data_IF_342235956390
#
_entry.id   IF_342235956390
#
_cell.length_a   1.000
_cell.length_b   1.000
_cell.length_c   1.000
_cell.angle_alpha   90.00
_cell.angle_beta   90.00
_cell.angle_gamma   90.00
#
_symmetry.space_group_name_H-M   'P 1'
#
loop_
_entity.id
_entity.type
_entity.pdbx_description
1 polymer ?
#
# COMPACT_ATOMS: atom_id res chain seq x y z
N UNK A 1 -21.76 18.52 -23.25
CA UNK A 1 -20.34 17.68 -22.61
C UNK A 1 -19.81 19.04 -21.50
N UNK A 2 -20.11 18.90 -20.01
CA UNK A 2 -19.64 20.28 -18.76
C UNK A 2 -18.06 19.89 -19.09
N UNK A 3 -18.03 21.07 -18.69
CA UNK A 3 -15.96 21.27 -18.62
C UNK A 3 -15.37 20.18 -17.92
N UNK A 4 -15.98 19.49 -16.86
CA UNK A 4 -15.41 18.50 -16.05
C UNK A 4 -15.19 17.39 -16.96
N UNK A 5 -16.69 16.94 -17.96
CA UNK A 5 -16.26 16.15 -19.12
C UNK A 5 -15.05 15.90 -20.00
N UNK A 6 -14.74 17.64 -20.23
CA UNK A 6 -14.33 17.84 -21.53
C UNK A 6 -12.51 17.81 -20.26
N UNK A 7 -12.33 18.30 -19.12
CA UNK A 7 -10.78 17.84 -18.32
C UNK A 7 -10.75 16.08 -17.79
N UNK A 8 -11.62 15.45 -18.10
CA UNK A 8 -11.49 13.93 -17.83
C UNK A 8 -11.16 13.05 -19.50
N UNK A 9 -11.58 14.06 -20.31
CA UNK A 9 -11.20 13.64 -21.70
C UNK A 9 -10.21 13.65 -21.76
N UNK A 10 -9.62 14.66 -21.44
CA UNK A 10 -7.97 15.69 -21.78
C UNK A 10 -7.26 14.94 -21.02
N UNK A 11 -7.74 14.70 -20.00
CA UNK A 11 -6.55 13.79 -19.09
C UNK A 11 -6.23 12.53 -19.38
N UNK A 12 -7.57 11.87 -19.88
CA UNK A 12 -7.31 10.28 -20.85
C UNK A 12 -6.83 10.06 -22.56
N UNK A 13 -6.01 11.22 -22.55
CA UNK A 13 -5.60 11.41 -24.17
C UNK A 13 -4.49 12.14 -23.63
N UNK A 14 -3.65 12.33 -22.64
CA UNK A 14 -2.37 12.70 -22.48
C UNK A 14 -1.55 11.10 -22.32
N UNK A 15 -0.50 10.77 -22.62
CA UNK A 15 0.23 9.91 -22.91
C UNK A 15 0.65 9.28 -20.76
N UNK A 16 0.24 8.23 -20.47
CA UNK A 16 0.45 7.95 -18.97
C UNK A 16 1.48 8.28 -18.23
N UNK A 17 2.43 9.14 -17.94
CA UNK A 17 3.51 9.05 -17.66
C UNK A 17 3.89 8.79 -15.95
N UNK A 18 4.55 8.52 -15.33
CA UNK A 18 4.73 7.65 -13.88
C UNK A 18 5.32 8.99 -13.27
N UNK A 19 4.69 9.41 -12.26
CA UNK A 19 5.52 10.78 -11.56
C UNK A 19 6.65 10.68 -10.63
N UNK A 20 7.47 11.22 -10.21
CA UNK A 20 8.27 10.86 -9.14
C UNK A 20 7.74 10.97 -7.98
N UNK A 21 8.31 10.32 -6.87
CA UNK A 21 7.50 10.88 -5.76
C UNK A 21 7.75 12.05 -5.03
N UNK A 22 7.23 12.88 -4.55
CA UNK A 22 6.95 14.06 -4.35
C UNK A 22 6.06 14.44 -2.96
N UNK A 23 5.29 13.19 -2.81
CA UNK A 23 3.89 13.06 -1.62
C UNK A 23 4.86 12.48 -0.99
N UNK A 24 4.43 12.97 0.69
CA UNK A 24 4.56 12.08 1.62
C UNK A 24 4.03 10.78 1.61
N UNK A 25 5.59 9.95 2.17
CA UNK A 25 5.11 8.54 2.68
C UNK A 25 3.60 7.83 3.15
N UNK A 26 3.02 7.29 2.80
CA UNK A 26 1.89 6.60 3.98
C UNK A 26 2.15 5.65 3.88
N UNK A 27 1.66 4.63 4.89
CA UNK A 27 1.52 3.14 4.91
C UNK A 27 0.66 2.33 3.43
N UNK A 28 0.70 0.58 3.83
CA UNK A 28 -0.51 0.02 2.60
C UNK A 28 -0.95 -0.32 3.16
N UNK A 29 -2.28 -0.22 3.41
CA UNK A 29 -3.14 -0.53 4.25
C UNK A 29 -4.05 -2.09 3.43
N UNK A 30 -3.66 -3.36 3.76
CA UNK A 30 -4.50 -4.70 3.15
C UNK A 30 -5.41 -5.51 4.22
N UNK A 31 -6.28 -5.23 3.48
CA UNK A 31 -7.48 -6.22 3.98
C UNK A 31 -7.83 -7.29 3.71
N UNK A 32 -7.36 -8.71 4.22
CA UNK A 32 -8.28 -9.75 4.64
C UNK A 32 -9.54 -9.80 4.81
N UNK A 33 -10.33 -11.02 4.59
CA UNK A 33 -11.57 -10.82 5.17
C UNK A 33 -11.52 -10.80 6.64
N UNK A 34 -10.41 -11.83 7.46
CA UNK A 34 -10.10 -11.86 8.77
C UNK A 34 -8.72 -11.66 9.44
N UNK A 35 -8.16 -10.67 8.39
CA UNK A 35 -6.87 -10.54 8.76
C UNK A 35 -6.58 -8.73 8.05
N UNK A 36 -5.85 -8.18 8.79
CA UNK A 36 -5.01 -6.79 7.77
C UNK A 36 -3.87 -6.73 8.18
N UNK A 37 -2.98 -6.17 7.36
CA UNK A 37 -1.62 -5.88 7.60
C UNK A 37 -1.21 -4.75 7.04
N UNK A 38 -0.58 -3.70 7.62
CA UNK A 38 0.16 -2.93 7.68
C UNK A 38 1.24 -2.51 6.87
N UNK A 39 2.00 -2.45 6.13
CA UNK A 39 3.28 -2.34 5.24
C UNK A 39 3.65 -0.71 4.80
N UNK A 40 5.10 -0.74 4.86
CA UNK A 40 5.81 0.80 4.40
C UNK A 40 6.60 1.70 5.60
N UNK A 41 6.89 2.62 5.69
CA UNK A 41 7.61 3.04 7.08
C UNK A 41 7.41 3.21 8.42
N UNK A 42 8.52 2.37 8.42
CA UNK A 42 8.86 1.84 10.51
C UNK A 42 7.71 2.80 10.83
N UNK A 43 8.18 3.86 11.53
CA UNK A 43 8.09 5.16 11.89
C UNK A 43 5.82 5.05 11.81
N UNK A 44 5.31 5.10 10.73
CA UNK A 44 4.33 5.29 10.40
C UNK A 44 3.62 3.62 11.27
N UNK A 45 4.03 2.55 10.86
CA UNK A 45 4.00 1.29 11.43
C UNK A 45 4.01 1.42 13.27
N UNK A 46 4.96 1.62 13.84
CA UNK A 46 4.82 2.05 14.96
C UNK A 46 4.10 2.96 15.62
N UNK A 47 3.00 4.10 14.62
CA UNK A 47 1.91 4.33 15.11
C UNK A 47 0.67 3.84 15.43
N UNK A 48 0.46 2.80 14.16
CA UNK A 48 -0.48 1.81 13.76
C UNK A 48 -0.37 0.97 14.97
N UNK A 49 0.28 0.31 15.05
CA UNK A 49 1.02 -0.62 16.51
C UNK A 49 0.21 -0.05 17.41
N UNK A 50 1.23 1.57 18.18
CA UNK A 50 0.83 1.65 19.12
C UNK A 50 -0.79 2.42 19.41
N UNK A 51 -1.61 2.68 18.25
CA UNK A 51 -2.94 2.84 18.21
C UNK A 51 -3.99 1.68 18.24
N UNK A 52 -3.34 0.70 17.88
CA UNK A 52 -4.12 -0.86 18.11
C UNK A 52 -3.82 -1.20 19.63
N UNK A 53 -2.95 -1.10 20.30
CA UNK A 53 -2.83 -1.69 21.26
C UNK A 53 -3.52 -0.47 22.40
N UNK A 54 -4.04 0.60 22.22
CA UNK A 54 -4.89 1.86 23.20
C UNK A 54 -6.14 1.07 22.50
N UNK A 55 -6.21 0.19 21.40
CA UNK A 55 -7.83 -0.05 21.08
C UNK A 55 -7.46 -1.53 21.52
N UNK A 56 -6.93 -1.93 22.84
CA UNK A 56 -6.69 -3.34 23.37
C UNK A 56 -7.12 -4.51 22.09
N UNK A 57 -6.27 -4.15 21.24
CA UNK A 57 -6.47 -4.74 19.71
C UNK A 57 -4.79 -5.75 19.98
N UNK A 58 -4.31 -6.81 19.42
CA UNK A 58 -3.01 -7.57 19.84
C UNK A 58 -2.76 -7.33 18.48
N UNK A 59 -1.75 -6.52 18.11
CA UNK A 59 -1.32 -6.40 17.05
C UNK A 59 0.08 -7.99 17.21
N UNK A 60 0.05 -8.03 15.24
CA UNK A 60 1.61 -8.75 15.09
C UNK A 60 2.48 -8.22 14.38
N UNK A 61 3.27 -8.15 15.00
CA UNK A 61 4.35 -7.19 14.43
C UNK A 61 5.78 -7.91 14.02
N UNK A 62 5.98 -7.77 12.71
CA UNK A 62 7.30 -8.63 12.02
C UNK A 62 8.26 -7.23 12.03
N UNK A 63 9.47 -7.65 11.50
CA UNK A 63 11.02 -7.10 11.73
C UNK A 63 11.54 -7.74 10.47
N UNK A 64 12.13 -6.81 10.01
CA UNK A 64 13.77 -7.08 9.27
C UNK A 64 14.23 -8.31 9.83
N UNK A 65 15.05 -9.18 9.62
CA UNK A 65 15.92 -9.61 9.66
C UNK A 65 17.44 -8.99 10.57
N UNK A 66 17.42 -8.72 11.47
CA UNK A 66 18.57 -7.75 12.10
C UNK A 66 20.21 -8.64 10.62
N UNK A 67 20.23 -9.61 10.80
CA UNK A 67 21.07 -10.38 10.24
C UNK A 67 21.73 -10.21 8.30
N UNK A 68 20.24 -9.67 7.88
CA UNK A 68 20.79 -9.09 6.80
C UNK A 68 20.70 -7.63 6.37
N UNK A 69 20.34 -7.23 7.49
CA UNK A 69 20.87 -5.41 7.42
C UNK A 69 21.94 -5.40 7.70
N UNK A 70 22.70 -6.50 8.56
CA UNK A 70 24.24 -6.04 8.95
C UNK A 70 25.42 -6.92 8.41
N UNK A 71 24.90 -8.17 6.99
CA UNK A 71 25.48 -8.85 6.78
C UNK A 71 26.47 -9.92 7.33
N UNK A 72 25.88 -9.83 8.76
CA UNK A 72 26.64 -10.89 9.83
C UNK A 72 25.80 -11.99 9.86
N UNK A 73 26.18 -13.48 9.94
CA UNK A 73 25.94 -14.84 10.02
C UNK A 73 25.96 -14.95 11.33
N UNK A 74 25.38 -14.43 12.13
CA UNK A 74 24.91 -14.38 13.63
C UNK A 74 23.71 -13.84 14.50
N UNK A 75 22.76 -14.28 13.98
CA UNK A 75 21.56 -13.05 15.31
C UNK A 75 20.47 -14.12 15.63
N UNK A 76 20.74 -15.46 16.25
CA UNK A 76 20.04 -16.41 16.73
C UNK A 76 20.18 -15.97 17.65
N UNK A 77 20.39 -15.33 18.51
CA UNK A 77 20.08 -14.26 20.07
C UNK A 77 20.46 -12.64 20.28
N UNK A 78 19.39 -12.30 19.18
CA UNK A 78 19.70 -11.09 19.27
C UNK A 78 18.51 -10.58 20.24
N UNK A 79 19.08 -9.46 21.03
CA UNK A 79 17.82 -8.73 21.94
C UNK A 79 16.59 -8.33 21.48
N UNK A 80 15.70 -7.97 22.34
CA UNK A 80 14.42 -7.39 21.30
C UNK A 80 14.38 -6.75 20.01
N UNK A 81 14.03 -7.04 19.26
CA UNK A 81 14.50 -6.52 17.45
C UNK A 81 13.66 -4.83 17.78
N UNK A 82 15.03 -4.34 16.88
CA UNK A 82 14.64 -2.58 17.24
C UNK A 82 13.58 -2.28 16.83
N UNK A 83 12.54 -0.93 17.60
CA UNK A 83 11.46 -0.54 16.85
C UNK A 83 11.78 0.19 15.00
N UNK A 84 13.01 0.38 14.78
CA UNK A 84 13.00 0.94 13.50
C UNK A 84 13.38 -0.33 12.48
N UNK A 85 13.34 -1.44 12.79
CA UNK A 85 13.39 -2.69 12.10
C UNK A 85 11.93 -3.47 11.63
N UNK A 86 11.19 -2.55 12.03
CA UNK A 86 9.32 -3.12 11.90
C UNK A 86 9.43 -2.97 10.44
N UNK A 87 8.52 -4.38 10.01
CA UNK A 87 8.41 -4.32 8.44
C UNK A 87 7.13 -4.59 7.81
N UNK A 88 6.18 -5.17 8.87
CA UNK A 88 4.71 -5.11 9.21
C UNK A 88 4.10 -5.37 10.44
N UNK A 89 2.68 -4.56 10.35
CA UNK A 89 1.84 -4.64 11.15
C UNK A 89 0.55 -5.18 11.13
N UNK A 90 0.46 -6.55 11.27
CA UNK A 90 -0.87 -7.54 11.40
C UNK A 90 -1.73 -6.96 12.45
N UNK A 91 -3.10 -7.42 12.08
CA UNK A 91 -4.43 -7.79 13.08
C UNK A 91 -5.27 -8.66 12.63
N UNK A 92 -5.76 -9.38 13.39
CA UNK A 92 -7.09 -10.39 13.29
C UNK A 92 -8.14 -9.44 13.21
N UNK A 93 -8.83 -9.25 11.94
CA UNK A 93 -10.34 -8.55 11.94
C UNK A 93 -9.92 -7.93 10.43
N UNK A 94 -10.90 -7.72 9.72
CA UNK A 94 -10.90 -7.33 8.08
C UNK A 94 -10.69 -5.49 8.58
N UNK A 95 -11.46 -4.62 7.44
CA UNK A 95 -11.34 -3.39 7.45
C UNK A 95 -11.95 -2.78 8.43
N UNK A 96 -13.18 -3.37 8.96
CA UNK A 96 -13.94 -3.04 9.84
C UNK A 96 -13.58 -2.93 11.31
N UNK A 97 -13.38 -3.94 11.69
CA UNK A 97 -12.42 -3.76 12.56
C UNK A 97 -11.36 -3.29 12.30
N UNK A 98 -10.22 -3.25 11.98
CA UNK A 98 -9.10 -2.02 11.42
C UNK A 98 -9.03 -0.65 11.97
N UNK A 99 -10.60 -0.19 11.29
CA UNK A 99 -10.86 1.32 11.43
C UNK A 99 -11.72 1.69 12.35
N UNK A 100 -12.27 0.58 13.16
CA UNK A 100 -13.09 0.85 14.01
C UNK A 100 -11.87 1.12 15.53
N UNK A 101 -10.84 0.30 15.30
CA UNK A 101 -9.65 0.10 16.42
C UNK A 101 -9.37 1.79 16.16
N UNK A 102 -8.54 2.12 15.33
CA UNK A 102 -7.86 3.43 14.98
C UNK A 102 -8.80 4.38 14.86
N UNK A 103 -10.52 4.84 14.85
CA UNK A 103 -11.10 6.18 15.73
C UNK A 103 -11.32 5.35 17.03
N UNK A 104 -11.15 4.49 17.62
CA UNK A 104 -11.32 4.32 19.11
C UNK A 104 -9.74 5.03 19.44
N UNK A 105 -8.76 4.43 19.20
CA UNK A 105 -7.49 5.06 19.55
C UNK A 105 -7.45 6.07 19.28
N UNK A 106 -7.38 7.11 18.30
CA UNK A 106 -8.01 8.05 18.28
C UNK A 106 -8.85 9.06 18.80
N UNK A 107 -9.94 8.35 19.26
CA UNK A 107 -10.96 9.16 20.53
C UNK A 107 -10.16 8.72 21.96
N UNK A 108 -9.67 7.98 22.38
CA UNK A 108 -9.23 8.10 23.77
C UNK A 108 -8.07 8.42 23.99
N UNK A 109 -6.93 9.05 23.08
CA UNK A 109 -5.82 10.19 22.90
C UNK A 109 -6.20 11.55 23.05
N UNK A 110 -7.43 11.75 22.47
CA UNK A 110 -7.99 12.86 22.37
C UNK A 110 -8.05 13.45 23.52
N UNK A 111 -7.41 14.89 23.60
CA UNK A 111 -7.23 15.93 24.89
C UNK A 111 -9.05 16.72 24.94
N UNK A 112 -10.21 16.19 25.48
CA UNK A 112 -11.26 16.50 25.79
C UNK A 112 -11.08 18.06 26.50
N UNK A 113 -11.98 18.96 26.27
CA UNK A 113 -12.38 20.38 26.78
C UNK A 113 -12.72 20.17 28.39
N UNK A 114 -11.77 20.74 29.52
CA UNK A 114 -12.54 20.58 30.59
C UNK A 114 -14.19 21.53 30.72
N UNK A 115 -14.03 22.21 29.98
CA UNK A 115 -14.94 23.44 30.32
C UNK A 115 -16.56 23.07 29.41
N UNK A 116 -17.15 23.56 30.66
CA UNK A 116 -18.80 23.00 30.15
C UNK A 116 -19.35 23.71 28.79
N UNK A 117 -18.53 25.02 28.12
CA UNK A 117 -19.14 25.77 27.05
C UNK A 117 -18.56 25.79 25.88
N UNK A 118 -17.12 25.08 26.12
CA UNK A 118 -15.97 25.08 24.75
C UNK A 118 -16.99 23.50 23.52
N UNK A 119 -16.63 24.24 22.94
CA UNK A 119 -17.21 23.93 21.61
C UNK A 119 -16.12 22.27 21.48
N UNK A 120 -16.90 20.96 20.87
CA UNK A 120 -16.14 20.05 21.19
C UNK A 120 -16.24 19.97 19.61
N UNK A 121 -14.95 19.53 18.70
CA UNK A 121 -15.26 18.86 17.67
C UNK A 121 -14.89 16.86 17.94
N UNK A 122 -14.86 16.58 16.29
CA UNK A 122 -15.16 15.57 16.58
C UNK A 122 -13.29 15.25 15.96
N UNK A 123 -12.47 14.34 16.79
CA UNK A 123 -11.00 14.32 16.34
C UNK A 123 -11.11 13.91 15.36
N UNK A 124 -10.05 14.47 14.28
CA UNK A 124 -9.61 14.08 12.82
C UNK A 124 -8.57 13.14 13.07
N UNK A 125 -8.58 12.03 11.94
CA UNK A 125 -7.22 11.41 12.07
C UNK A 125 -5.70 12.36 11.90
N UNK A 126 -4.77 12.02 12.24
CA UNK A 126 -3.95 12.82 11.31
C UNK A 126 -3.37 12.36 10.49
N UNK A 127 -2.88 13.69 10.04
CA UNK A 127 -2.90 13.95 8.11
C UNK A 127 -2.01 12.36 7.14
N UNK A 128 -1.24 11.75 7.87
CA UNK A 128 -0.78 10.66 7.01
C UNK A 128 -1.69 9.14 7.13
N UNK A 129 -2.75 9.20 8.26
CA UNK A 129 -4.07 8.47 8.05
C UNK A 129 -4.68 8.46 7.08
N UNK A 130 -4.92 9.73 7.21
CA UNK A 130 -6.15 10.32 5.99
C UNK A 130 -6.22 10.11 5.29
N UNK A 131 -4.60 10.87 4.46
CA UNK A 131 -4.17 10.47 3.36
C UNK A 131 -3.78 9.01 2.74
N UNK A 132 -3.95 7.78 3.88
CA UNK A 132 -3.57 6.70 3.37
C UNK A 132 -4.44 5.88 2.35
N UNK A 133 -3.78 5.18 1.55
CA UNK A 133 -4.37 4.21 0.56
C UNK A 133 -4.62 2.82 1.02
N UNK A 134 -6.25 2.30 1.03
CA UNK A 134 -6.26 1.08 1.40
C UNK A 134 -6.63 -0.11 0.33
N UNK A 135 -6.49 -1.50 0.83
CA UNK A 135 -7.01 -2.41 -0.75
C UNK A 135 -7.54 -3.64 0.48
N UNK A 136 -8.41 -4.18 -0.37
CA UNK A 136 -9.26 -5.18 0.24
C UNK A 136 -8.85 -5.95 -0.79
N UNK A 137 -9.01 -7.34 -0.43
CA UNK A 137 -8.54 -8.57 -1.20
C UNK A 137 -9.83 -9.32 -1.98
N UNK A 138 -10.51 -8.84 -3.42
CA UNK A 138 -11.39 -9.76 -3.83
C UNK A 138 -11.05 -11.05 -4.26
N UNK A 139 -11.21 -12.29 -4.31
CA UNK A 139 -11.28 -13.54 -4.43
C UNK A 139 -11.84 -13.47 -5.82
N UNK A 140 -12.70 -12.87 -6.19
CA UNK A 140 -13.43 -13.05 -7.58
C UNK A 140 -13.29 -11.46 -8.55
N UNK A 141 -12.51 -11.07 -7.76
CA UNK A 141 -12.09 -9.68 -8.96
C UNK A 141 -11.52 -10.36 -10.48
N UNK A 142 -11.92 -9.87 -11.48
CA UNK A 142 -12.00 -10.21 -12.72
C UNK A 142 -10.40 -9.86 -13.39
N UNK A 143 -10.04 -10.64 -14.01
CA UNK A 143 -8.42 -10.11 -14.31
C UNK A 143 -8.52 -9.05 -15.80
N UNK A 144 -7.94 -8.09 -15.51
CA UNK A 144 -7.44 -7.40 -17.18
C UNK A 144 -6.75 -7.36 -17.72
N UNK A 145 -6.46 -8.89 -18.14
CA UNK A 145 -4.68 -9.61 -18.49
C UNK A 145 -4.98 -11.25 -18.44
N UNK A 146 -4.19 -12.16 -18.74
CA UNK A 146 -3.42 -13.23 -18.78
C UNK A 146 -4.06 -14.10 -17.63
N UNK A 147 -3.98 -13.15 -16.45
CA UNK A 147 -3.79 -13.69 -15.16
C UNK A 147 -5.57 -14.75 -14.58
N UNK A 148 -5.40 -15.20 -13.04
CA UNK A 148 -6.62 -15.47 -12.67
C UNK A 148 -7.10 -14.55 -11.75
N UNK A 149 -8.58 -15.15 -11.49
CA UNK A 149 -9.50 -14.12 -10.49
C UNK A 149 -8.69 -14.07 -9.12
N UNK A 150 -9.06 -13.20 -8.57
CA UNK A 150 -8.19 -12.95 -7.40
C UNK A 150 -7.35 -11.47 -7.28
N UNK A 151 -7.91 -10.96 -7.55
CA UNK A 151 -6.99 -9.16 -7.16
C UNK A 151 -7.48 -8.52 -6.27
N UNK A 152 -6.78 -7.06 -5.78
CA UNK A 152 -6.67 -6.10 -4.62
C UNK A 152 -7.42 -5.27 -5.42
N UNK A 153 -8.33 -5.06 -4.98
CA UNK A 153 -9.45 -3.49 -4.96
C UNK A 153 -9.34 -2.56 -4.19
N UNK A 154 -9.19 -1.30 -4.30
CA UNK A 154 -9.21 -0.46 -3.85
C UNK A 154 -10.03 -0.16 -2.67
N UNK A 155 -10.51 0.15 -1.45
CA UNK A 155 -11.36 0.60 -0.68
C UNK A 155 -11.50 2.13 -0.53
N UNK A 156 -10.08 2.73 0.29
CA UNK A 156 -9.62 3.85 0.16
C UNK A 156 -8.59 4.78 -0.69
N UNK A 157 -9.54 5.52 -1.39
CA UNK A 157 -8.36 5.56 -2.71
C UNK A 157 -8.19 7.64 -2.43
N UNK A 158 -7.28 8.14 -2.19
CA UNK A 158 -6.44 9.50 -2.03
C UNK A 158 -6.26 9.87 -3.52
N UNK A 159 -7.29 11.28 -3.79
CA UNK A 159 -6.70 11.62 -5.47
C UNK A 159 -5.45 12.32 -5.41
N UNK A 160 -4.54 11.96 -6.49
CA UNK A 160 -3.15 12.64 -7.07
C UNK A 160 -1.97 11.44 -7.21
N UNK A 161 -1.43 12.03 -7.85
CA UNK A 161 0.25 11.12 -8.35
C UNK A 161 1.30 11.37 -7.46
N UNK A 162 2.29 10.64 -7.88
CA UNK A 162 3.70 10.93 -6.81
C UNK A 162 3.33 10.75 -5.53
N UNK A 163 2.74 9.45 -5.15
CA UNK A 163 3.07 8.69 -4.24
C UNK A 163 3.94 7.57 -4.31
N UNK A 164 4.47 6.83 -3.13
CA UNK A 164 5.06 5.60 -2.90
C UNK A 164 4.47 4.70 -3.77
N UNK A 165 5.23 3.70 -4.76
CA UNK A 165 4.69 2.29 -5.37
C UNK A 165 5.28 1.40 -4.11
N UNK A 166 4.13 0.31 -3.94
CA UNK A 166 4.61 -1.17 -2.98
C UNK A 166 4.62 -2.06 -4.22
N UNK A 167 5.90 -2.78 -4.15
CA UNK A 167 5.90 -4.32 -4.81
C UNK A 167 6.33 -4.67 -3.78
N UNK A 168 4.76 -5.72 -3.43
CA UNK A 168 4.78 -6.81 -2.41
C UNK A 168 4.52 -8.08 -3.03
N UNK A 169 5.35 -9.11 -2.59
CA UNK A 169 5.03 -10.24 -2.30
C UNK A 169 3.71 -10.98 -1.45
N UNK A 170 2.62 -11.32 -1.60
CA UNK A 170 1.48 -11.18 -0.97
C UNK A 170 0.70 -12.93 -0.26
N UNK A 171 0.40 -13.12 -1.83
CA UNK A 171 -0.51 -13.99 -2.55
C UNK A 171 -0.36 -15.94 -2.60
N UNK A 172 1.41 -15.25 -3.53
CA UNK A 172 1.66 -16.14 -4.09
C UNK A 172 3.21 -16.24 -4.25
N UNK A 173 3.61 -17.06 -4.42
CA UNK A 173 5.33 -17.45 -4.47
C UNK A 173 5.99 -17.02 -6.04
N UNK A 174 5.48 -17.67 -7.16
CA UNK A 174 5.84 -16.78 -8.08
C UNK A 174 5.52 -15.30 -9.15
N UNK A 175 4.85 -14.75 -7.98
CA UNK A 175 4.29 -13.31 -8.19
C UNK A 175 4.13 -12.45 -7.45
N UNK A 176 4.42 -11.13 -7.77
CA UNK A 176 4.15 -10.09 -6.75
C UNK A 176 3.04 -8.76 -7.35
N UNK A 177 2.47 -8.23 -6.23
CA UNK A 177 1.55 -7.21 -6.53
C UNK A 177 2.15 -5.78 -6.51
N UNK A 178 1.68 -4.82 -7.34
CA UNK A 178 2.10 -3.66 -7.52
C UNK A 178 1.00 -2.38 -6.58
N UNK A 179 0.94 -2.00 -6.48
CA UNK A 179 0.18 -0.82 -5.40
C UNK A 179 0.69 0.16 -5.66
N UNK A 180 -0.75 1.60 -6.10
CA UNK A 180 -0.42 2.88 -6.27
C UNK A 180 -1.18 3.64 -6.52
N UNK A 181 -1.21 4.92 -6.80
CA UNK A 181 -2.37 5.79 -7.15
C UNK A 181 -3.14 5.12 -8.71
N UNK A 182 -3.62 5.64 -8.71
CA UNK A 182 -4.37 4.92 -9.81
C UNK A 182 -3.89 5.54 -11.82
N UNK A 183 -3.41 6.48 -11.23
CA UNK A 183 -2.50 7.31 -12.57
C UNK A 183 -0.90 6.50 -12.82
N UNK A 184 -0.61 6.62 -11.66
CA UNK A 184 0.45 5.80 -11.66
C UNK A 184 0.65 4.48 -12.14
N UNK A 185 -0.36 3.89 -11.79
CA UNK A 185 -0.54 2.39 -11.67
C UNK A 185 -0.49 2.11 -13.70
N UNK A 186 -1.48 3.09 -14.29
CA UNK A 186 -1.86 3.41 -15.95
C UNK A 186 -0.52 3.66 -16.83
N UNK A 187 0.28 4.78 -15.78
CA UNK A 187 2.04 4.31 -16.40
C UNK A 187 2.90 3.38 -16.16
N UNK A 188 2.68 2.63 -15.18
CA UNK A 188 3.49 1.31 -14.94
C UNK A 188 2.83 0.08 -16.02
N UNK A 189 1.65 -0.15 -16.41
CA UNK A 189 0.96 -0.79 -17.52
C UNK A 189 2.31 -0.14 -18.85
N UNK A 190 2.33 0.96 -19.13
CA UNK A 190 2.67 1.27 -20.27
C UNK A 190 4.14 1.12 -20.25
N UNK A 191 4.83 1.11 -19.21
CA UNK A 191 6.21 0.48 -18.68
C UNK A 191 6.48 -0.83 -19.12
N UNK A 192 5.59 -1.41 -18.26
CA UNK A 192 5.84 -3.12 -18.70
C UNK A 192 5.80 -2.95 -19.85
N UNK A 193 4.44 -3.04 -20.82
CA UNK A 193 4.41 -2.82 -22.05
C UNK A 193 5.67 -2.51 -22.55
N UNK A 194 6.44 -1.65 -22.39
CA UNK A 194 8.04 -1.42 -23.40
C UNK A 194 8.76 -2.21 -23.06
N UNK A 195 8.54 -2.48 -21.42
CA UNK A 195 9.64 -3.80 -20.98
C UNK A 195 9.70 -4.84 -21.56
N UNK A 196 8.11 -5.24 -22.02
CA UNK A 196 7.55 -6.77 -22.38
C UNK A 196 8.03 -6.98 -23.97
N UNK A 197 9.17 -6.36 -24.34
CA UNK A 197 9.80 -5.92 -25.82
C UNK A 197 11.18 -6.63 -25.69
N UNK A 198 11.65 -6.62 -24.81
CA UNK A 198 13.03 -6.59 -24.38
C UNK A 198 13.56 -7.51 -22.98
N UNK A 199 12.73 -7.60 -22.06
CA UNK A 199 12.19 -8.27 -20.83
C UNK A 199 10.98 -9.29 -20.77
N UNK A 200 11.28 -10.84 -19.93
CA UNK A 200 10.48 -11.88 -19.84
C UNK A 200 10.09 -11.56 -18.98
N UNK A 201 8.40 -12.22 -19.31
CA UNK A 201 7.49 -12.34 -17.81
C UNK A 201 7.23 -11.34 -18.09
N UNK A 202 7.28 -9.13 -18.69
CA UNK A 202 6.39 -8.75 -18.64
C UNK A 202 4.91 -8.39 -19.37
N UNK A 203 4.80 -9.73 -19.99
CA UNK A 203 4.05 -9.85 -21.16
C UNK A 203 2.63 -10.62 -20.61
N UNK A 204 2.97 -11.32 -19.18
CA UNK A 204 2.46 -11.45 -18.62
C UNK A 204 1.79 -10.61 -17.01
N UNK A 205 1.68 -9.36 -17.32
CA UNK A 205 1.34 -8.45 -16.33
C UNK A 205 -0.09 -8.66 -16.80
N UNK A 206 -0.96 -8.50 -15.35
CA UNK A 206 -2.43 -8.63 -15.22
C UNK A 206 -2.75 -7.15 -13.84
N UNK A 207 -3.58 -7.07 -14.78
CA UNK A 207 -4.39 -5.60 -14.05
C UNK A 207 -5.70 -6.02 -13.88
N UNK A 208 -6.00 -5.62 -12.20
CA UNK A 208 -7.32 -5.81 -11.89
C UNK A 208 -7.73 -4.10 -11.27
N UNK A 209 -8.71 -3.76 -11.56
CA UNK A 209 -9.79 -2.79 -11.41
C UNK A 209 -10.95 -2.92 -10.34
N UNK A 210 -11.12 -2.18 -9.49
CA UNK A 210 -12.44 -1.96 -8.93
C UNK A 210 -13.94 -1.83 -9.25
N UNK A 211 -14.76 -1.86 -8.96
CA UNK A 211 -15.85 -1.26 -8.80
C UNK A 211 -16.41 -0.59 -9.82
N UNK A 212 -15.01 0.40 -9.61
CA UNK A 212 -15.37 2.04 -10.44
C UNK A 212 -14.83 2.01 -11.76
N UNK A 213 -14.04 1.16 -12.35
CA UNK A 213 -13.29 0.35 -13.39
C UNK A 213 -11.98 1.26 -13.71
N UNK A 214 -11.42 1.82 -12.09
CA UNK A 214 -10.53 2.24 -11.76
C UNK A 214 -9.61 0.86 -11.34
N UNK A 215 -8.46 1.34 -12.14
CA UNK A 215 -7.35 0.36 -11.58
C UNK A 215 -6.47 0.43 -10.00
N UNK A 216 -6.83 -1.32 -9.46
CA UNK A 216 -6.58 -1.14 -8.13
C UNK A 216 -5.10 -1.84 -7.82
N UNK A 217 -4.84 -2.63 -8.34
CA UNK A 217 -3.59 -3.44 -8.61
C UNK A 217 -3.14 -3.72 -9.91
N UNK A 218 -1.85 -4.16 -9.49
CA UNK A 218 -1.17 -5.41 -10.91
C UNK A 218 -0.46 -6.31 -10.10
N UNK A 219 -0.55 -7.62 -11.12
CA UNK A 219 0.69 -8.90 -10.40
C UNK A 219 1.44 -8.59 -11.83
N UNK A 220 2.71 -9.26 -11.50
CA UNK A 220 3.56 -9.68 -12.36
C UNK A 220 3.98 -10.69 -11.91
N UNK A 221 4.81 -11.86 -12.55
CA UNK A 221 5.47 -12.47 -12.38
C UNK A 221 6.98 -12.38 -11.14
N UNK A 222 7.11 -12.94 -10.26
CA UNK A 222 8.59 -12.80 -9.74
C UNK A 222 10.03 -12.13 -10.25
N UNK A 223 10.13 -13.03 -11.76
CA UNK A 223 11.12 -12.49 -12.44
C UNK A 223 11.52 -11.04 -12.67
N UNK A 224 9.91 -10.59 -13.02
CA UNK A 224 9.91 -9.07 -13.51
C UNK A 224 10.38 -7.77 -12.10
N UNK A 225 10.43 -8.39 -10.81
CA UNK A 225 10.76 -7.60 -9.77
C UNK A 225 11.54 -6.48 -9.86
N UNK A 226 13.09 -7.41 -10.13
CA UNK A 226 14.40 -6.42 -10.28
C UNK A 226 13.83 -5.39 -11.14
N UNK A 227 13.83 -5.68 -12.30
CA UNK A 227 13.59 -4.82 -13.38
C UNK A 227 12.89 -3.46 -13.34
N UNK A 228 11.78 -4.02 -12.81
CA UNK A 228 10.29 -3.00 -12.83
C UNK A 228 10.96 -2.03 -11.27
N UNK A 229 11.18 -2.63 -10.35
CA UNK A 229 12.13 -1.47 -9.38
C UNK A 229 13.21 -0.62 -9.55
N UNK A 230 13.67 -1.26 -10.53
CA UNK A 230 15.28 -0.07 -11.19
C UNK A 230 14.70 0.86 -11.86
N UNK A 231 13.53 0.46 -12.59
CA UNK A 231 12.90 1.52 -13.92
C UNK A 231 12.12 2.40 -12.83
N UNK A 232 11.41 2.30 -11.88
CA UNK A 232 10.96 3.28 -10.83
C UNK A 232 11.61 4.27 -9.94
N UNK A 233 12.68 3.16 -9.44
CA UNK A 233 13.89 4.23 -9.05
C UNK A 233 14.79 5.07 -10.20
N UNK A 234 15.11 5.14 -11.41
CA UNK A 234 15.39 6.06 -12.62
C UNK A 234 14.33 6.71 -12.59
N UNK A 235 13.33 6.63 -12.40
CA UNK A 235 11.91 7.87 -12.91
C UNK A 235 12.17 8.83 -10.88
N UNK A 236 12.62 8.12 -10.26
CA UNK A 236 12.82 9.16 -8.86
C UNK A 236 11.65 8.18 -8.24
N UNK A 237 10.83 6.99 -8.30
CA UNK A 237 9.57 6.73 -7.67
C UNK A 237 10.46 6.07 -6.76
N UNK A 238 9.64 6.73 -5.20
CA UNK A 238 9.81 5.99 -4.04
C UNK A 238 9.29 4.38 -4.09
N UNK A 239 9.77 3.67 -4.01
CA UNK A 239 9.34 1.90 -3.50
C UNK A 239 9.71 1.54 -2.32
N UNK A 240 8.90 0.70 -2.03
CA UNK A 240 8.22 -0.08 -0.84
C UNK A 240 8.45 -1.38 -1.03
N UNK A 241 9.08 -2.10 -0.64
CA UNK A 241 9.15 -3.72 -0.84
C UNK A 241 9.05 -4.86 -0.09
N UNK A 242 8.50 -5.73 -0.05
CA UNK A 242 8.60 -6.99 0.92
C UNK A 242 8.27 -8.12 0.08
N UNK A 243 9.33 -9.38 0.25
CA UNK A 243 9.79 -10.08 -0.71
C UNK A 243 9.52 -11.27 0.57
N UNK A 244 9.49 -12.47 -0.05
CA UNK A 244 9.72 -14.18 0.99
C UNK A 244 11.20 -14.86 0.89
N UNK A 245 12.05 -13.79 0.75
CA UNK A 245 13.01 -14.66 0.98
C UNK A 245 13.80 -15.57 1.43
#
# INVERSE_FOLDING_TARGET
MSRDDAAAAEDAARPPVIRPSFRARTPFLLHFDDQTVALGDAHLLQQIEANLLVADRAPRTTFWDQAYLSGEEGALFAPDPDPEHINSVGITGGAEEFWAAMDAAVFQQTEWPREETATVWFPEYPAWLRETTSWTYDPICPPMGPGAPGGWVRTRSIPGEGRPVGLFQLTDRDAFWVFGAAQDLRGIVALCGSLARFRRGFDALTAYAGPDDVLGSLALPLICREALQEELMVRGVDVETLFWE
#
